data_IF_136172086795
#
_entry.id   IF_136172086795
#
_cell.length_a   1.000
_cell.length_b   1.000
_cell.length_c   1.000
_cell.angle_alpha   90.00
_cell.angle_beta   90.00
_cell.angle_gamma   90.00
#
_symmetry.space_group_name_H-M   'P 1'
#
loop_
_entity.id
_entity.type
_entity.pdbx_description
1 polymer ?
#
# COMPACT_ATOMS: atom_id res chain seq x y z
N UNK A 1 -0.01 -2.16 -17.07
CA UNK A 1 0.27 -1.69 -18.61
C UNK A 1 -0.07 -0.27 -18.05
N UNK A 2 0.72 0.26 -18.59
CA UNK A 2 0.48 2.05 -18.53
C UNK A 2 -0.55 2.29 -19.50
N UNK A 3 -1.37 3.50 -18.69
CA UNK A 3 -2.48 3.88 -19.25
C UNK A 3 -1.90 5.76 -19.32
N UNK A 4 -2.58 6.03 -20.66
CA UNK A 4 -2.27 7.92 -20.79
C UNK A 4 -3.86 7.62 -21.64
N UNK A 5 -3.79 9.60 -21.10
CA UNK A 5 -4.96 10.16 -22.21
C UNK A 5 -4.41 11.91 -22.40
N UNK A 6 -4.90 12.11 -23.56
CA UNK A 6 -4.66 13.52 -23.95
C UNK A 6 -5.43 14.67 -23.06
N UNK A 7 -4.89 15.75 -23.20
CA UNK A 7 -5.84 16.50 -22.12
C UNK A 7 -7.83 16.85 -22.64
N UNK A 8 -7.88 16.75 -21.73
CA UNK A 8 -9.83 16.88 -21.75
C UNK A 8 -10.29 18.83 -22.12
N UNK A 9 -9.55 18.96 -21.51
CA UNK A 9 -9.47 20.76 -21.09
C UNK A 9 -8.64 21.46 -21.44
N UNK A 10 -8.78 22.16 -23.02
CA UNK A 10 -7.81 22.97 -23.80
C UNK A 10 -7.77 24.78 -22.94
N UNK A 11 -7.58 25.12 -22.34
CA UNK A 11 -7.91 26.31 -21.57
C UNK A 11 -7.03 27.92 -21.82
N UNK A 12 -6.68 27.56 -23.09
CA UNK A 12 -6.15 28.80 -23.48
C UNK A 12 -4.84 28.21 -24.95
N UNK A 13 -4.07 29.31 -25.15
CA UNK A 13 -3.33 28.92 -25.98
C UNK A 13 -1.70 28.86 -25.45
N UNK A 14 -1.75 27.29 -24.83
CA UNK A 14 -0.44 26.64 -24.12
C UNK A 14 0.43 25.70 -24.74
N UNK A 15 1.42 25.49 -25.02
CA UNK A 15 2.09 24.31 -25.53
C UNK A 15 1.46 23.26 -24.76
N UNK A 16 1.65 22.03 -26.03
CA UNK A 16 1.50 20.80 -25.05
C UNK A 16 2.61 20.38 -24.73
N UNK A 17 2.51 19.58 -23.24
CA UNK A 17 3.93 18.81 -22.91
C UNK A 17 2.97 17.78 -22.17
N UNK A 18 4.16 16.55 -22.27
CA UNK A 18 3.99 14.93 -21.85
C UNK A 18 4.45 14.99 -20.05
N UNK A 19 3.41 14.74 -19.45
CA UNK A 19 3.82 14.33 -17.59
C UNK A 19 3.54 13.11 -17.64
N UNK A 20 4.60 12.50 -17.26
CA UNK A 20 4.56 10.56 -16.88
C UNK A 20 5.14 10.40 -15.33
N UNK A 21 3.92 10.27 -15.16
CA UNK A 21 4.00 9.49 -13.31
C UNK A 21 4.07 8.13 -13.49
N UNK A 22 5.09 7.29 -12.47
CA UNK A 22 5.38 6.41 -12.13
C UNK A 22 4.16 5.83 -10.66
N UNK A 23 3.51 5.51 -10.69
CA UNK A 23 3.18 5.11 -9.89
C UNK A 23 3.20 3.51 -9.47
N UNK A 24 3.58 3.42 -8.10
CA UNK A 24 4.81 1.89 -7.97
C UNK A 24 3.99 0.76 -8.19
N UNK A 25 4.34 -0.54 -8.21
CA UNK A 25 3.66 -1.76 -8.36
C UNK A 25 2.33 -2.14 -8.13
N UNK A 26 1.37 -2.43 -9.30
CA UNK A 26 -0.34 -2.31 -8.78
C UNK A 26 -0.62 -1.33 -8.12
N UNK A 27 -0.57 -0.42 -8.94
CA UNK A 27 -1.45 0.85 -8.82
C UNK A 27 -2.59 0.72 -9.44
N UNK A 28 -3.52 0.12 -10.13
CA UNK A 28 -4.51 -0.63 -10.57
C UNK A 28 -4.51 -1.79 -10.30
N UNK A 29 -5.61 -2.40 -10.71
CA UNK A 29 -6.29 -3.69 -10.74
C UNK A 29 -6.54 -3.98 -12.16
N UNK A 30 -7.62 -3.20 -12.53
CA UNK A 30 -7.66 -3.03 -14.30
C UNK A 30 -7.56 -1.61 -14.80
N UNK A 31 -7.50 -2.02 -16.23
CA UNK A 31 -7.00 -0.99 -16.70
C UNK A 31 -8.16 0.12 -16.70
N UNK A 32 -9.54 0.12 -16.90
CA UNK A 32 -9.99 0.54 -16.17
C UNK A 32 -10.19 1.70 -15.19
N UNK A 33 -9.51 0.82 -14.11
CA UNK A 33 -9.22 1.29 -12.84
C UNK A 33 -7.97 2.76 -13.21
N UNK A 34 -6.63 2.26 -14.17
CA UNK A 34 -5.90 2.91 -14.64
C UNK A 34 -6.46 4.49 -14.91
N UNK A 35 -7.16 3.87 -16.00
CA UNK A 35 -8.07 5.16 -17.10
C UNK A 35 -8.78 5.95 -15.89
N UNK A 36 -9.42 5.70 -15.11
CA UNK A 36 -10.35 6.42 -13.98
C UNK A 36 -9.24 7.27 -13.07
N UNK A 37 -8.17 6.47 -12.64
CA UNK A 37 -7.05 7.34 -12.28
C UNK A 37 -6.33 8.49 -12.89
N UNK A 38 -6.14 8.29 -14.29
CA UNK A 38 -5.29 9.00 -14.99
C UNK A 38 -6.32 10.52 -15.11
N UNK A 39 -7.60 10.27 -15.46
CA UNK A 39 -8.64 11.35 -15.57
C UNK A 39 -8.87 12.09 -14.42
N UNK A 40 -8.91 11.25 -13.63
CA UNK A 40 -8.69 12.24 -12.14
C UNK A 40 -7.63 13.19 -11.89
N UNK A 41 -6.20 12.72 -12.24
CA UNK A 41 -5.02 13.32 -11.87
C UNK A 41 -5.39 14.19 -13.21
N UNK A 42 -5.45 14.14 -14.07
CA UNK A 42 -5.36 15.35 -15.04
C UNK A 42 -6.44 16.12 -14.87
N UNK A 43 -7.90 15.78 -14.53
CA UNK A 43 -8.52 17.07 -14.17
C UNK A 43 -7.88 17.33 -13.06
N UNK A 44 -7.19 17.12 -12.06
CA UNK A 44 -6.92 17.59 -11.10
C UNK A 44 -5.84 19.08 -11.17
N UNK A 45 -4.76 18.63 -12.32
CA UNK A 45 -3.51 19.58 -13.17
C UNK A 45 -4.53 20.28 -13.97
N UNK A 46 -5.43 20.01 -15.00
CA UNK A 46 -6.22 21.06 -15.58
C UNK A 46 -7.03 22.36 -15.30
N UNK A 47 -7.46 22.22 -13.68
CA UNK A 47 -8.12 22.61 -13.06
C UNK A 47 -7.52 24.02 -12.46
N UNK A 48 -5.86 24.02 -12.42
CA UNK A 48 -4.97 24.96 -12.53
C UNK A 48 -4.40 25.85 -13.54
N UNK A 49 -4.99 25.25 -15.22
CA UNK A 49 -4.62 25.56 -16.62
C UNK A 49 -5.65 26.91 -16.35
N UNK A 50 -6.49 27.18 -16.26
CA UNK A 50 -6.97 28.63 -16.42
C UNK A 50 -8.05 29.30 -14.77
N UNK A 51 -7.88 30.34 -14.23
CA UNK A 51 -8.37 30.70 -13.38
C UNK A 51 -8.90 32.19 -13.30
N UNK A 52 -9.38 32.66 -12.78
CA UNK A 52 -10.20 34.62 -12.65
C UNK A 52 -10.39 34.36 -11.11
N UNK A 53 -10.05 35.34 -10.94
CA UNK A 53 -9.95 36.65 -9.85
C UNK A 53 -10.85 37.72 -9.98
N UNK A 54 -11.50 37.79 -8.78
CA UNK A 54 -12.86 38.92 -8.74
C UNK A 54 -12.57 39.46 -7.46
N UNK A 55 -13.40 40.77 -7.19
CA UNK A 55 -14.14 41.06 -5.98
C UNK A 55 -15.74 41.55 -6.27
N UNK A 56 -16.45 41.28 -5.13
CA UNK A 56 -17.53 41.72 -5.06
C UNK A 56 -18.16 42.15 -3.62
N UNK A 57 -19.29 42.28 -3.13
CA UNK A 57 -20.07 43.01 -2.30
C UNK A 57 -21.08 42.05 -1.82
N UNK A 58 -21.59 40.77 -2.97
CA UNK A 58 -22.12 39.83 -2.41
C UNK A 58 -22.15 39.00 -1.43
N UNK A 59 -22.28 39.26 -0.15
CA UNK A 59 -22.52 37.91 1.09
C UNK A 59 -22.80 36.58 0.63
N UNK A 60 -23.44 35.93 -0.39
CA UNK A 60 -23.99 34.65 -0.44
C UNK A 60 -22.50 34.24 -1.34
N UNK A 61 -21.92 34.73 -1.43
CA UNK A 61 -20.74 33.91 -2.26
C UNK A 61 -20.10 33.35 -1.45
N UNK A 62 -20.15 31.83 -1.56
CA UNK A 62 -19.44 30.89 -1.14
C UNK A 62 -18.40 29.73 -1.76
N UNK A 63 -17.77 29.20 -1.75
CA UNK A 63 -16.69 27.77 -2.47
C UNK A 63 -17.76 26.74 -2.67
N UNK A 64 -17.73 26.56 -4.04
CA UNK A 64 -18.39 24.99 -4.27
C UNK A 64 -19.98 25.64 -5.18
N UNK A 65 -20.04 27.05 -4.94
CA UNK A 65 -21.35 27.74 -5.56
C UNK A 65 -21.24 28.24 -6.71
N UNK A 66 -22.09 28.51 -7.84
CA UNK A 66 -21.58 28.38 -9.14
C UNK A 66 -22.54 30.72 -9.26
N UNK A 67 -22.10 30.94 -10.08
CA UNK A 67 -22.58 32.38 -10.47
C UNK A 67 -22.56 32.30 -12.02
N UNK A 68 -23.55 33.40 -12.62
CA UNK A 68 -23.53 33.97 -14.19
C UNK A 68 -23.00 35.05 -14.19
N UNK A 69 -21.63 35.81 -15.09
CA UNK A 69 -20.99 36.60 -15.20
C UNK A 69 -22.38 37.73 -16.31
N UNK A 70 -22.74 38.10 -15.90
CA UNK A 70 -23.66 39.00 -17.12
C UNK A 70 -23.07 40.70 -17.16
N UNK A 71 -22.99 41.48 -17.93
CA UNK A 71 -22.54 42.67 -18.40
C UNK A 71 -21.02 42.55 -18.45
N UNK A 72 -20.06 41.91 -18.64
CA UNK A 72 -18.69 42.05 -18.43
C UNK A 72 -18.21 42.24 -20.32
N UNK A 73 -17.19 43.10 -21.13
CA UNK A 73 -17.41 43.27 -22.24
C UNK A 73 -16.50 42.04 -22.66
N UNK A 74 -15.67 41.00 -22.05
CA UNK A 74 -14.83 39.93 -22.52
C UNK A 74 -16.09 38.91 -22.59
N UNK A 75 -17.15 38.35 -21.62
CA UNK A 75 -17.77 37.57 -21.79
C UNK A 75 -19.11 37.73 -22.21
N UNK A 76 -19.62 38.52 -22.38
CA UNK A 76 -21.07 38.96 -22.48
C UNK A 76 -21.40 38.72 -24.37
N UNK A 77 -20.03 38.84 -25.13
CA UNK A 77 -20.05 37.77 -26.30
C UNK A 77 -20.02 36.22 -26.59
N UNK A 78 -19.60 35.23 -25.47
CA UNK A 78 -19.79 34.24 -25.25
C UNK A 78 -20.99 33.42 -24.49
N UNK A 79 -20.92 32.21 -24.86
CA UNK A 79 -22.37 31.60 -24.62
C UNK A 79 -22.86 31.69 -22.81
N UNK A 80 -23.72 31.58 -22.69
CA UNK A 80 -24.39 31.39 -21.25
C UNK A 80 -23.51 30.21 -20.19
N UNK A 81 -22.49 29.09 -21.13
CA UNK A 81 -21.74 28.18 -20.02
C UNK A 81 -20.36 29.02 -19.90
N UNK A 82 -19.89 29.65 -21.12
CA UNK A 82 -18.68 30.58 -21.11
C UNK A 82 -19.05 32.31 -19.89
N UNK A 83 -20.59 31.73 -19.28
CA UNK A 83 -20.47 33.21 -18.22
C UNK A 83 -20.82 32.59 -17.21
N UNK A 84 -20.30 31.17 -17.27
CA UNK A 84 -20.62 30.43 -15.88
C UNK A 84 -19.59 29.66 -15.24
N UNK A 85 -19.19 30.37 -13.92
CA UNK A 85 -18.36 30.13 -12.93
C UNK A 85 -18.74 29.39 -11.76
N UNK A 86 -17.67 28.68 -11.19
CA UNK A 86 -17.70 28.33 -10.25
C UNK A 86 -16.49 28.58 -9.03
N UNK A 87 -16.87 28.93 -7.60
CA UNK A 87 -16.28 30.00 -6.29
C UNK A 87 -15.49 28.72 -5.97
N UNK A 88 -14.01 28.82 -5.83
CA UNK A 88 -13.17 28.01 -5.24
C UNK A 88 -12.76 28.22 -4.02
N UNK A 89 -12.10 30.02 -4.07
CA UNK A 89 -11.94 30.81 -3.07
C UNK A 89 -12.50 31.72 -2.73
N UNK A 90 -13.09 31.92 -1.46
CA UNK A 90 -13.62 33.12 -1.18
C UNK A 90 -13.32 33.83 -0.04
N UNK A 91 -12.52 35.17 -0.07
CA UNK A 91 -12.10 35.43 1.33
C UNK A 91 -13.39 37.13 1.83
N UNK A 92 -13.59 36.83 2.53
CA UNK A 92 -14.58 37.91 3.56
C UNK A 92 -13.53 38.61 4.04
N UNK A 93 -14.10 39.86 3.91
CA UNK A 93 -13.79 41.23 4.99
C UNK A 93 -15.03 42.03 5.11
N UNK A 94 -15.11 42.15 6.53
CA UNK A 94 -15.87 42.96 7.12
C UNK A 94 -15.75 43.75 8.02
N UNK A 95 -16.15 45.06 7.95
CA UNK A 95 -16.48 46.35 8.89
C UNK A 95 -17.47 46.67 9.38
N UNK A 96 -17.35 47.31 10.72
CA UNK A 96 -18.68 47.13 11.56
C UNK A 96 -18.05 48.93 12.19
N UNK A 97 -19.47 49.35 12.18
CA UNK A 97 -19.50 51.24 12.48
C UNK A 97 -19.65 51.81 14.25
N UNK A 98 -19.61 50.84 14.89
CA UNK A 98 -19.77 50.40 16.20
C UNK A 98 -19.90 51.58 17.24
N UNK A 99 -18.23 52.16 16.69
CA UNK A 99 -17.75 53.03 17.70
C UNK A 99 -17.10 53.94 16.68
N UNK A 100 -17.59 54.29 15.02
CA UNK A 100 -16.88 55.47 14.08
C UNK A 100 -18.26 55.67 13.27
N UNK A 101 -18.01 57.18 12.73
CA UNK A 101 -18.93 57.81 12.14
C UNK A 101 -18.83 57.21 10.75
N UNK A 102 -18.09 55.96 10.23
CA UNK A 102 -17.64 55.80 8.70
C UNK A 102 -18.78 54.60 8.66
N UNK A 103 -19.30 54.32 7.63
CA UNK A 103 -19.57 53.37 6.96
C UNK A 103 -19.34 51.61 7.67
N UNK A 104 -20.36 51.14 7.74
CA UNK A 104 -19.87 49.62 7.71
C UNK A 104 -20.03 48.90 6.54
N UNK A 105 -18.82 48.47 6.06
CA UNK A 105 -18.29 47.66 4.56
C UNK A 105 -18.53 46.32 4.56
N UNK A 106 -18.96 45.54 3.66
CA UNK A 106 -18.44 44.15 3.38
C UNK A 106 -17.80 44.07 2.28
N UNK A 107 -17.02 43.26 1.85
CA UNK A 107 -16.33 42.78 0.63
C UNK A 107 -16.24 41.30 0.58
N UNK A 108 -15.67 40.82 -0.55
CA UNK A 108 -15.01 39.94 -1.01
C UNK A 108 -13.87 39.93 -1.88
N UNK A 109 -13.28 39.04 -1.73
CA UNK A 109 -11.58 38.27 -3.33
C UNK A 109 -12.34 37.21 -3.20
N UNK A 110 -12.74 36.49 -4.39
CA UNK A 110 -12.70 35.18 -5.39
C UNK A 110 -12.01 34.92 -5.77
N UNK A 111 -11.39 33.65 -6.10
CA UNK A 111 -11.13 32.85 -7.06
C UNK A 111 -11.79 31.98 -7.79
N UNK A 112 -12.23 31.65 -8.95
CA UNK A 112 -12.80 30.63 -9.93
C UNK A 112 -12.75 30.33 -10.98
N UNK A 113 -13.33 29.34 -11.16
CA UNK A 113 -12.73 28.53 -12.73
C UNK A 113 -14.61 28.69 -13.47
N UNK A 114 -14.29 28.24 -14.87
CA UNK A 114 -15.48 28.31 -15.60
C UNK A 114 -16.05 26.37 -14.69
N UNK A 115 -17.25 26.86 -14.82
CA UNK A 115 -18.31 25.96 -14.36
C UNK A 115 -18.61 24.71 -15.27
N UNK A 116 -18.24 24.37 -16.58
CA UNK A 116 -18.01 23.43 -17.20
C UNK A 116 -16.75 22.75 -17.13
N UNK A 117 -15.75 23.12 -16.37
CA UNK A 117 -14.57 22.44 -16.17
C UNK A 117 -15.37 21.97 -14.85
N UNK A 118 -14.24 20.09 -14.96
CA UNK A 118 -14.50 19.59 -13.64
C UNK A 118 -13.84 19.65 -12.29
N UNK A 119 -14.07 19.86 -11.17
CA UNK A 119 -13.37 20.58 -9.92
C UNK A 119 -12.61 19.01 -9.89
N UNK A 120 -11.62 18.82 -9.64
CA UNK A 120 -10.54 17.93 -8.57
C UNK A 120 -10.12 18.93 -8.30
N UNK A 121 -9.64 18.41 -6.24
CA UNK A 121 -8.50 18.75 -6.00
C UNK A 121 -6.91 18.52 -6.32
N UNK A 122 -6.22 19.46 -6.37
CA UNK A 122 -4.87 19.39 -6.60
C UNK A 122 -4.33 18.31 -5.52
N UNK A 123 -3.11 17.53 -5.98
CA UNK A 123 -2.62 16.55 -4.96
C UNK A 123 -1.38 17.54 -4.40
N UNK A 124 -2.10 18.22 -2.89
CA UNK A 124 -1.15 18.70 -1.86
C UNK A 124 -0.71 17.88 -0.87
N UNK A 125 -1.56 17.13 -0.31
CA UNK A 125 -0.96 16.49 0.88
C UNK A 125 0.20 15.39 0.15
N UNK A 126 0.98 14.68 0.46
CA UNK A 126 1.82 14.05 0.20
C UNK A 126 1.67 12.38 0.94
N UNK A 127 1.59 11.38 -0.02
CA UNK A 127 0.68 10.01 0.68
C UNK A 127 2.11 9.47 1.40
N UNK A 128 1.48 8.98 2.78
CA UNK A 128 1.63 8.50 4.05
C UNK A 128 3.00 7.24 3.36
N UNK A 129 4.15 7.29 4.00
CA UNK A 129 4.66 6.38 3.44
C UNK A 129 5.86 5.91 4.81
N UNK A 130 6.50 4.82 4.85
CA UNK A 130 7.49 4.29 5.62
C UNK A 130 8.66 3.93 4.98
N UNK A 131 9.39 4.36 5.64
CA UNK A 131 11.06 4.19 5.47
C UNK A 131 11.97 2.62 5.41
N UNK A 132 11.38 1.77 5.94
CA UNK A 132 12.04 0.97 6.80
C UNK A 132 10.63 -0.61 7.08
N UNK A 133 10.80 -1.76 7.01
CA UNK A 133 9.97 -2.64 7.49
C UNK A 133 10.14 -2.77 9.18
N UNK A 134 8.85 -3.40 9.75
CA UNK A 134 8.35 -3.70 10.74
C UNK A 134 8.26 -5.06 11.06
N UNK A 135 8.53 -4.86 12.01
CA UNK A 135 7.85 -6.80 12.86
C UNK A 135 6.50 -6.95 12.86
N UNK A 136 5.72 -8.00 13.16
CA UNK A 136 4.44 -8.28 13.02
C UNK A 136 3.99 -9.58 13.82
N UNK A 137 3.26 -9.77 14.55
CA UNK A 137 2.63 -11.42 14.69
C UNK A 137 2.06 -12.26 14.13
N UNK A 138 2.03 -13.24 13.83
CA UNK A 138 1.06 -13.55 12.90
C UNK A 138 -0.38 -14.29 13.31
N UNK A 139 -1.53 -13.93 12.82
CA UNK A 139 -2.60 -14.34 13.30
C UNK A 139 -3.53 -14.74 13.25
N UNK A 140 -4.69 -15.68 13.22
CA UNK A 140 -5.73 -16.58 12.97
C UNK A 140 -6.79 -17.26 13.96
N UNK A 141 -7.53 -17.96 13.48
CA UNK A 141 -8.89 -18.53 14.56
C UNK A 141 -8.35 -18.99 15.49
N UNK A 142 -9.17 -18.72 16.56
CA UNK A 142 -8.68 -19.52 17.98
C UNK A 142 -8.75 -21.22 17.75
N UNK A 143 -7.76 -21.55 18.29
CA UNK A 143 -7.68 -23.29 18.03
C UNK A 143 -7.01 -23.82 16.93
N UNK A 144 -6.30 -22.87 16.02
CA UNK A 144 -5.79 -22.94 14.65
C UNK A 144 -4.05 -22.77 14.97
N UNK A 145 -2.89 -23.87 14.49
CA UNK A 145 -2.01 -23.39 14.48
C UNK A 145 -1.21 -22.85 13.13
N UNK A 146 -2.19 -23.00 11.80
CA UNK A 146 -1.57 -22.32 10.94
C UNK A 146 -2.86 -21.83 10.20
N UNK A 147 -2.76 -20.71 9.53
CA UNK A 147 -4.19 -20.16 8.78
C UNK A 147 -3.60 -19.31 7.67
N UNK A 148 -3.96 -19.91 6.30
CA UNK A 148 -3.32 -19.32 5.13
C UNK A 148 -4.45 -19.47 4.23
N UNK A 149 -4.27 -18.94 3.07
CA UNK A 149 -5.36 -18.85 2.38
C UNK A 149 -4.66 -19.50 0.74
N UNK A 150 -5.33 -20.07 -0.29
CA UNK A 150 -4.81 -20.47 -1.58
C UNK A 150 -3.56 -20.27 -1.96
N UNK A 151 -3.45 -19.03 -1.77
CA UNK A 151 -2.11 -17.85 -2.51
C UNK A 151 -0.47 -18.57 -1.20
N UNK A 152 -1.26 -19.15 -0.33
CA UNK A 152 0.17 -19.03 0.76
C UNK A 152 0.43 -17.53 1.55
N UNK A 153 -0.57 -17.17 1.91
CA UNK A 153 -0.58 -15.66 2.43
C UNK A 153 -1.16 -16.14 3.78
N UNK A 154 -0.80 -14.52 4.23
CA UNK A 154 -1.02 -14.97 6.04
C UNK A 154 -1.46 -13.82 6.31
N UNK A 155 -2.08 -13.87 7.87
CA UNK A 155 -2.93 -12.66 8.09
C UNK A 155 -1.74 -12.11 9.32
N UNK A 156 -1.69 -10.78 9.96
CA UNK A 156 -1.06 -10.29 10.87
C UNK A 156 -1.52 -9.41 11.76
N UNK A 157 -0.75 -9.18 12.64
CA UNK A 157 -1.12 -8.04 13.42
C UNK A 157 -0.16 -7.10 14.04
N UNK A 158 -0.20 -5.68 13.71
CA UNK A 158 1.35 -5.05 13.87
C UNK A 158 1.44 -4.55 15.04
N UNK A 159 2.78 -4.42 15.98
CA UNK A 159 2.30 -3.78 17.31
C UNK A 159 1.49 -2.91 17.78
N UNK A 160 1.11 -1.79 16.79
CA UNK A 160 0.55 -0.31 16.75
C UNK A 160 -1.10 -0.30 17.07
N UNK A 161 -1.62 -1.66 16.35
CA UNK A 161 -2.69 -1.90 16.35
C UNK A 161 -3.47 -2.55 17.86
N UNK A 162 -4.49 -1.76 17.80
CA UNK A 162 -5.41 -1.56 19.18
C UNK A 162 -6.48 -2.61 18.89
N UNK A 163 -6.93 -3.23 20.03
CA UNK A 163 -7.88 -4.52 20.50
C UNK A 163 -6.93 -5.91 20.44
N UNK A 164 -8.37 -6.38 21.34
CA UNK A 164 -8.21 -7.81 21.36
C UNK A 164 -8.83 -8.64 19.95
N UNK A 165 -9.34 -8.22 19.28
CA UNK A 165 -10.17 -8.47 18.00
C UNK A 165 -9.42 -9.20 17.13
N UNK A 166 -9.39 -10.55 16.94
CA UNK A 166 -9.17 -12.12 15.96
C UNK A 166 -9.57 -11.36 14.40
N UNK A 167 -9.22 -11.54 13.71
CA UNK A 167 -8.32 -10.84 12.27
C UNK A 167 -9.54 -10.03 11.38
N UNK A 168 -10.73 -9.52 11.85
CA UNK A 168 -11.73 -9.00 11.21
C UNK A 168 -11.20 -7.62 11.02
N UNK A 169 -9.84 -7.09 10.66
CA UNK A 169 -9.09 -6.08 10.65
C UNK A 169 -7.71 -6.48 10.32
N UNK A 170 -7.21 -7.56 9.58
CA UNK A 170 -6.30 -7.83 9.15
C UNK A 170 -6.36 -8.25 7.21
N UNK A 171 -5.80 -7.55 6.67
CA UNK A 171 -5.63 -8.02 5.40
C UNK A 171 -4.50 -9.04 5.08
N UNK A 172 -4.42 -10.11 4.01
CA UNK A 172 -3.69 -11.34 3.68
C UNK A 172 -2.40 -10.69 3.15
N UNK A 173 -1.32 -10.92 3.76
CA UNK A 173 -0.05 -10.56 3.19
C UNK A 173 0.26 -11.59 2.88
N UNK A 174 1.25 -11.32 1.57
CA UNK A 174 1.91 -12.44 1.01
C UNK A 174 3.22 -12.70 1.62
N UNK A 175 3.91 -13.61 1.69
CA UNK A 175 4.77 -14.60 2.09
C UNK A 175 6.24 -14.73 1.14
N UNK A 176 7.28 -14.35 0.98
CA UNK A 176 8.56 -14.33 0.65
C UNK A 176 8.87 -16.05 0.53
N UNK A 177 9.05 -16.35 -0.31
CA UNK A 177 9.94 -17.95 -0.37
C UNK A 177 10.90 -17.89 -1.08
N UNK A 178 12.12 -18.79 -0.26
CA UNK A 178 13.15 -18.66 -0.83
C UNK A 178 13.83 -19.12 -2.26
N UNK A 179 12.54 -19.83 -2.61
CA UNK A 179 12.14 -20.22 -4.21
C UNK A 179 11.03 -20.50 -4.47
N UNK A 180 10.03 -19.47 -5.51
CA UNK A 180 8.76 -19.93 -5.49
C UNK A 180 8.76 -19.92 -7.75
N UNK A 181 7.88 -21.07 -7.67
CA UNK A 181 7.73 -21.76 -9.23
C UNK A 181 6.39 -21.77 -9.51
N UNK A 182 5.92 -22.04 -10.26
CA UNK A 182 4.80 -22.46 -10.97
C UNK A 182 4.59 -23.89 -10.27
N UNK A 183 4.15 -23.81 -9.01
CA UNK A 183 3.81 -25.84 -8.86
C UNK A 183 5.32 -26.27 -8.11
N UNK A 184 5.92 -25.18 -8.06
CA UNK A 184 7.42 -25.87 -7.11
C UNK A 184 8.22 -24.83 -6.38
N UNK A 185 9.22 -25.38 -5.63
CA UNK A 185 9.84 -24.90 -4.59
C UNK A 185 10.06 -24.79 -3.26
N UNK A 186 9.86 -23.85 -2.14
CA UNK A 186 9.70 -23.77 -0.83
C UNK A 186 8.36 -23.32 -0.38
N UNK A 187 7.67 -23.76 0.51
CA UNK A 187 6.64 -23.70 1.10
C UNK A 187 6.62 -23.51 2.86
N UNK A 188 7.06 -22.68 3.78
CA UNK A 188 7.68 -22.51 5.22
C UNK A 188 6.50 -21.48 5.76
N UNK A 189 5.01 -21.97 5.91
CA UNK A 189 4.76 -21.23 6.57
C UNK A 189 4.56 -20.78 7.71
N UNK A 190 4.98 -19.37 8.16
CA UNK A 190 4.54 -18.58 9.55
C UNK A 190 3.16 -19.14 10.19
N UNK A 191 3.56 -19.81 11.31
CA UNK A 191 2.55 -20.35 12.09
C UNK A 191 2.17 -19.22 13.10
N UNK A 192 0.84 -19.21 13.53
CA UNK A 192 0.19 -18.78 14.36
C UNK A 192 0.87 -18.19 15.62
N UNK A 193 1.06 -16.87 16.05
CA UNK A 193 2.10 -16.44 17.04
C UNK A 193 3.50 -16.25 16.90
N UNK A 194 3.89 -16.77 15.80
CA UNK A 194 5.27 -16.58 15.43
C UNK A 194 5.30 -14.78 15.04
N UNK A 195 7.06 -14.12 15.02
CA UNK A 195 6.73 -12.87 14.74
C UNK A 195 7.85 -13.34 13.48
N UNK A 196 7.26 -11.92 12.24
CA UNK A 196 7.15 -11.84 11.00
C UNK A 196 8.26 -10.58 10.58
N UNK A 197 8.97 -10.29 9.84
CA UNK A 197 9.64 -8.77 9.32
C UNK A 197 8.45 -8.46 7.73
N UNK A 198 8.19 -7.56 8.27
CA UNK A 198 7.19 -6.76 6.96
C UNK A 198 7.67 -5.98 6.24
N UNK A 199 7.73 -5.93 5.25
CA UNK A 199 8.13 -5.06 3.96
C UNK A 199 7.37 -4.08 3.37
N UNK A 200 7.43 -2.27 3.31
CA UNK A 200 6.58 -1.85 2.48
C UNK A 200 6.66 -1.49 1.11
N UNK A 201 6.29 -2.31 0.25
CA UNK A 201 7.28 -2.60 -1.47
C UNK A 201 6.97 -0.74 -1.73
N UNK A 202 8.28 0.06 -2.36
CA UNK A 202 8.25 1.18 -2.42
C UNK A 202 7.87 2.24 -1.14
N UNK A 203 8.16 1.66 -0.09
CA UNK A 203 7.79 2.95 1.08
C UNK A 203 6.17 2.77 1.11
N UNK A 204 5.44 2.41 0.53
CA UNK A 204 3.61 2.37 0.66
C UNK A 204 2.93 1.62 1.32
N UNK A 205 2.41 1.80 2.49
CA UNK A 205 2.22 1.46 3.52
C UNK A 205 0.58 0.68 3.25
N UNK A 206 0.04 0.53 2.38
CA UNK A 206 -0.86 0.16 1.65
C UNK A 206 -0.25 -1.49 0.68
N UNK A 207 1.35 -1.73 0.76
CA UNK A 207 1.69 -2.56 -0.21
C UNK A 207 2.36 -3.72 0.89
N UNK A 208 2.47 -3.94 2.11
CA UNK A 208 3.37 -4.78 2.79
C UNK A 208 3.45 -6.15 2.15
N UNK A 209 4.13 -6.65 2.80
CA UNK A 209 5.60 -8.24 2.00
C UNK A 209 6.18 -8.32 3.37
N UNK A 210 5.14 -9.97 3.84
CA UNK A 210 6.43 -10.59 4.80
C UNK A 210 7.36 -11.32 3.67
N UNK A 211 8.80 -10.49 4.63
CA UNK A 211 9.81 -11.35 3.55
C UNK A 211 10.66 -12.06 4.44
N UNK A 212 10.50 -11.88 5.82
CA UNK A 212 11.21 -13.24 6.87
C UNK A 212 10.66 -12.95 8.20
N UNK A 213 10.85 -14.77 8.60
CA UNK A 213 10.35 -14.95 10.18
C UNK A 213 11.63 -14.81 11.19
N UNK A 214 11.34 -14.11 12.00
CA UNK A 214 11.97 -13.64 13.07
C UNK A 214 12.12 -14.54 14.62
N UNK A 215 13.06 -14.87 15.02
CA UNK A 215 13.04 -15.34 16.15
C UNK A 215 12.96 -14.46 17.48
N UNK A 216 12.45 -14.77 18.51
CA UNK A 216 12.61 -14.32 19.60
C UNK A 216 12.65 -14.74 21.09
N UNK A 217 12.63 -14.12 22.10
CA UNK A 217 12.67 -15.16 23.26
C UNK A 217 11.32 -15.63 23.80
N UNK A 218 10.39 -15.97 22.80
CA UNK A 218 9.14 -16.62 23.05
C UNK A 218 9.58 -17.45 22.03
N UNK A 219 10.05 -17.37 20.70
CA UNK A 219 9.91 -18.46 19.65
C UNK A 219 11.27 -18.59 19.42
N UNK A 220 12.57 -19.60 19.97
CA UNK A 220 13.89 -19.46 20.15
C UNK A 220 14.39 -20.50 18.65
N UNK A 221 15.28 -20.15 18.42
CA UNK A 221 16.11 -20.65 17.64
C UNK A 221 16.15 -22.09 17.82
N UNK A 222 15.98 -23.59 16.70
CA UNK A 222 15.99 -24.88 16.39
C UNK A 222 17.48 -25.22 17.27
N UNK A 223 17.04 -26.20 18.17
CA UNK A 223 18.29 -26.62 18.96
C UNK A 223 19.26 -28.22 18.06
N UNK A 224 19.69 -28.35 17.58
CA UNK A 224 19.74 -29.31 16.34
C UNK A 224 21.43 -30.24 17.34
N UNK A 225 21.11 -29.66 18.76
CA UNK A 225 21.79 -31.23 19.52
C UNK A 225 21.48 -31.03 20.91
N UNK A 226 22.16 -31.89 21.72
CA UNK A 226 21.46 -31.85 23.51
C UNK A 226 22.31 -30.31 23.74
N UNK A 227 23.17 -29.69 23.26
CA UNK A 227 23.47 -28.50 23.98
C UNK A 227 22.55 -27.79 24.57
N UNK A 228 22.34 -26.26 25.26
CA UNK A 228 21.52 -25.66 25.51
C UNK A 228 21.29 -24.64 24.09
N UNK A 229 21.11 -24.98 22.81
CA UNK A 229 21.05 -24.23 21.60
C UNK A 229 22.50 -23.33 21.85
N UNK A 230 22.74 -22.09 20.46
CA UNK A 230 23.13 -20.84 20.69
C UNK A 230 23.51 -20.52 21.92
N UNK A 231 24.95 -20.16 21.71
CA UNK A 231 26.34 -20.49 21.02
C UNK A 231 26.69 -21.62 21.22
N UNK A 232 26.12 -22.27 21.69
CA UNK A 232 26.42 -24.37 21.75
C UNK A 232 26.62 -24.73 20.32
N UNK A 233 25.37 -24.42 19.41
CA UNK A 233 25.69 -25.08 18.80
C UNK A 233 26.00 -24.03 16.82
N UNK A 234 26.75 -23.36 17.45
CA UNK A 234 27.08 -22.46 16.45
C UNK A 234 27.49 -22.94 14.87
N UNK A 235 28.84 -24.26 15.00
CA UNK A 235 28.95 -24.76 14.00
C UNK A 235 27.54 -25.40 13.25
N UNK A 236 26.14 -25.90 14.13
CA UNK A 236 25.52 -26.77 13.38
C UNK A 236 24.41 -25.45 12.48
N UNK A 237 24.15 -25.81 11.16
CA UNK A 237 22.92 -25.20 10.42
C UNK A 237 21.60 -26.74 9.74
N UNK A 238 20.80 -26.09 9.91
CA UNK A 238 19.94 -27.11 9.36
C UNK A 238 18.22 -26.36 8.85
N UNK A 239 17.45 -27.08 8.82
CA UNK A 239 15.80 -27.27 9.01
C UNK A 239 15.51 -28.26 10.20
N UNK A 240 14.54 -27.16 11.04
CA UNK A 240 13.91 -28.57 11.75
C UNK A 240 12.69 -28.06 11.30
N UNK A 241 11.54 -29.12 11.22
CA UNK A 241 10.11 -28.97 11.11
C UNK A 241 9.25 -29.15 13.20
N UNK A 242 8.23 -28.96 12.72
CA UNK A 242 7.14 -29.29 13.89
C UNK A 242 6.34 -29.83 13.61
N UNK A 243 5.81 -31.25 14.25
CA UNK A 243 4.85 -31.80 14.14
C UNK A 243 3.37 -30.84 14.07
N UNK A 244 2.70 -30.81 12.94
CA UNK A 244 1.64 -29.89 13.20
C UNK A 244 -0.50 -30.80 14.63
N UNK A 245 -0.26 -29.85 15.33
CA UNK A 245 -0.78 -30.03 16.50
C UNK A 245 -0.25 -31.37 17.10
N UNK A 246 1.35 -31.41 16.78
CA UNK A 246 1.60 -32.64 17.91
C UNK A 246 2.89 -32.23 18.52
N UNK A 247 3.67 -32.96 18.86
CA UNK A 247 5.86 -32.65 19.54
C UNK A 247 6.29 -33.40 18.79
N UNK A 248 6.22 -33.95 17.69
CA UNK A 248 7.20 -34.43 17.10
C UNK A 248 7.79 -33.41 15.88
N UNK A 249 9.23 -34.24 15.47
CA UNK A 249 9.70 -33.00 14.51
C UNK A 249 10.74 -33.99 13.35
N UNK A 250 10.65 -33.12 12.27
CA UNK A 250 11.81 -33.95 10.81
C UNK A 250 12.61 -32.99 11.14
N UNK A 251 13.94 -33.52 10.90
CA UNK A 251 15.01 -32.37 10.83
C UNK A 251 16.05 -32.99 9.60
N UNK A 252 16.31 -31.75 8.64
CA UNK A 252 17.83 -31.93 8.33
C UNK A 252 18.65 -31.03 8.87
N UNK A 253 19.75 -31.20 9.30
CA UNK A 253 21.07 -31.21 9.97
C UNK A 253 22.60 -30.94 9.13
N UNK A 254 23.27 -30.13 8.83
CA UNK A 254 24.60 -30.06 8.42
C UNK A 254 25.53 -29.78 9.69
N UNK A 255 26.48 -30.46 10.29
CA UNK A 255 27.33 -30.10 10.90
C UNK A 255 29.04 -29.90 10.30
N UNK A 256 29.01 -28.56 10.83
CA UNK A 256 29.91 -27.72 10.48
C UNK A 256 31.75 -28.32 11.09
N UNK A 257 31.48 -28.75 12.38
CA UNK A 257 32.35 -29.05 13.41
C UNK A 257 33.48 -29.67 13.03
N UNK A 258 34.68 -28.89 13.21
CA UNK A 258 35.86 -29.17 12.73
C UNK A 258 36.16 -30.90 12.72
N UNK A 259 36.57 -31.76 11.68
CA UNK A 259 37.30 -32.86 12.39
C UNK A 259 35.72 -33.96 12.56
N UNK A 260 34.43 -33.49 12.46
CA UNK A 260 33.22 -33.85 12.38
C UNK A 260 32.01 -33.51 11.38
N UNK A 261 32.65 -33.37 10.24
CA UNK A 261 31.79 -32.87 9.02
C UNK A 261 30.57 -34.28 8.51
N UNK A 262 29.37 -33.75 8.82
CA UNK A 262 28.23 -34.91 8.32
C UNK A 262 27.32 -34.00 8.33
N UNK A 263 26.24 -34.48 7.16
CA UNK A 263 24.88 -34.51 7.64
C UNK A 263 23.92 -35.49 7.79
N UNK A 264 22.97 -35.20 8.07
CA UNK A 264 22.37 -36.36 9.24
C UNK A 264 20.54 -35.65 8.82
N UNK A 265 19.66 -36.99 8.23
CA UNK A 265 18.24 -36.55 8.48
C UNK A 265 17.85 -37.46 9.17
N UNK A 266 16.89 -36.46 9.90
CA UNK A 266 15.82 -37.11 10.82
C UNK A 266 14.40 -37.17 10.82
N UNK A 267 13.84 -38.90 11.00
CA UNK A 267 12.02 -38.60 10.69
C UNK A 267 11.73 -39.47 11.63
N UNK A 268 11.20 -39.37 12.66
CA UNK A 268 10.62 -39.78 13.75
C UNK A 268 9.89 -41.17 13.56
N UNK A 269 8.69 -40.90 12.29
CA UNK A 269 8.28 -42.03 11.38
C UNK A 269 9.00 -42.77 10.55
N UNK A 270 9.11 -43.79 10.93
CA UNK A 270 10.47 -44.36 9.96
C UNK A 270 9.60 -44.74 8.37
N UNK A 271 9.94 -43.95 7.36
CA UNK A 271 9.94 -44.49 6.66
C UNK A 271 11.46 -44.45 5.54
N UNK A 272 11.99 -45.35 5.54
CA UNK A 272 13.32 -45.73 4.67
C UNK A 272 13.00 -45.33 3.11
N UNK A 273 14.05 -44.30 2.65
CA UNK A 273 13.67 -44.61 1.14
C UNK A 273 14.10 -45.81 0.37
N UNK A 274 13.46 -46.26 -0.40
CA UNK A 274 13.50 -47.77 -1.32
C UNK A 274 14.68 -46.65 -1.96
N UNK A 275 15.79 -47.65 -2.43
CA UNK A 275 16.87 -46.94 -3.61
C UNK A 275 16.36 -47.35 -4.89
N UNK A 276 15.76 -46.35 -5.80
CA UNK A 276 15.05 -46.95 -6.98
C UNK A 276 15.99 -48.34 -7.46
N UNK A 277 15.54 -49.17 -8.18
CA UNK A 277 15.87 -50.00 -8.82
C UNK A 277 16.87 -49.33 -10.25
N UNK A 278 18.00 -49.00 -10.15
CA UNK A 278 18.68 -49.07 -11.37
C UNK A 278 17.90 -50.14 -12.81
N UNK A 279 16.87 -50.10 -13.40
CA UNK A 279 16.62 -50.40 -14.70
C UNK A 279 18.00 -50.71 -15.27
N UNK A 280 18.86 -51.73 -15.71
CA UNK A 280 19.97 -51.68 -16.89
C UNK A 280 18.91 -51.99 -18.15
N UNK A 281 19.10 -51.41 -19.34
CA UNK A 281 19.17 -51.55 -20.11
C UNK A 281 19.55 -53.17 -20.84
N UNK A 282 18.54 -53.93 -20.99
CA UNK A 282 18.65 -55.31 -21.92
C UNK A 282 19.07 -54.62 -23.03
N UNK A 283 19.85 -55.26 -23.80
CA UNK A 283 20.32 -55.51 -25.57
C UNK A 283 19.61 -55.09 -26.15
#
# INVERSE_FOLDING_TARGET
>A
MPVGMPSLNEQGNVDAYEVYDVLDHYSHGTFKDGERLVRQRLEAIEVQGKTFTGNSTCRAMYPGHTFELTQHFDHDRGSAEDRSFLLITVKHEGSNNYLSDESAGYKNEFVCIRHKIPYRHPITVARPSINGPLSAIVVGPEGEEVFTDELARIQVRFHWQRGDSLPQGTTWLRVAMPSAGSGFGHQFMPRIGQEVLVTFLAGDIDRPLVTSGLYNNIHLPPRFSKASGLPGNRTLSGIRTQEHKGSGFNELLFDDTPGSLRAHGHNPSGHSPQPGQTDRPAY
#
